data_IF_715005065433
#
_entry.id   IF_715005065433
#
_cell.length_a   1.000
_cell.length_b   1.000
_cell.length_c   1.000
_cell.angle_alpha   90.00
_cell.angle_beta   90.00
_cell.angle_gamma   90.00
#
_symmetry.space_group_name_H-M   'P 1'
#
loop_
_entity.id
_entity.type
_entity.pdbx_description
1 polymer ?
#
# COMPACT_ATOMS: atom_id res chain seq x y z
N UNK A 1 29.64 -67.50 36.57
CA UNK A 1 29.66 -66.18 36.50
C UNK A 1 29.74 -66.23 34.82
N UNK A 2 28.58 -65.62 33.83
CA UNK A 2 28.65 -65.22 32.78
C UNK A 2 28.22 -64.06 32.41
N UNK A 3 28.60 -62.86 32.10
CA UNK A 3 27.88 -62.10 31.00
C UNK A 3 29.32 -60.83 30.90
N UNK A 4 29.37 -61.15 29.30
CA UNK A 4 29.09 -60.99 27.99
C UNK A 4 29.58 -59.07 27.53
N UNK A 5 30.20 -58.92 26.97
CA UNK A 5 30.92 -57.81 26.53
C UNK A 5 30.03 -57.53 25.26
N UNK A 6 29.52 -56.29 25.23
CA UNK A 6 29.11 -55.40 23.90
C UNK A 6 29.40 -53.88 23.65
N UNK A 7 30.80 -54.22 23.30
CA UNK A 7 30.86 -53.91 21.46
C UNK A 7 30.35 -52.06 21.32
N UNK A 8 30.85 -51.26 21.30
CA UNK A 8 30.62 -49.80 21.06
C UNK A 8 30.60 -50.18 19.24
N UNK A 9 29.50 -49.65 18.84
CA UNK A 9 29.53 -49.67 16.91
C UNK A 9 29.04 -47.97 16.69
N UNK A 10 30.50 -47.50 16.33
CA UNK A 10 30.34 -46.05 15.71
C UNK A 10 29.66 -46.40 14.14
N UNK A 11 28.33 -45.72 14.17
CA UNK A 11 28.07 -45.68 12.88
C UNK A 11 28.35 -44.55 12.09
N UNK A 12 29.66 -44.40 10.87
CA UNK A 12 30.06 -43.60 10.11
C UNK A 12 29.13 -43.78 8.74
N UNK A 13 28.18 -43.09 8.52
CA UNK A 13 27.65 -42.69 7.71
C UNK A 13 28.48 -41.93 6.15
N UNK A 14 29.26 -42.40 5.65
CA UNK A 14 29.33 -41.90 4.20
C UNK A 14 28.73 -41.14 3.38
N UNK A 15 28.31 -40.30 3.60
CA UNK A 15 27.47 -39.64 2.66
C UNK A 15 28.63 -39.47 1.17
N UNK A 16 28.34 -40.48 -0.63
CA UNK A 16 28.46 -40.49 -1.29
C UNK A 16 27.63 -39.48 -2.05
N UNK A 17 27.64 -38.32 -2.00
CA UNK A 17 26.76 -37.45 -3.07
C UNK A 17 27.22 -37.17 -4.57
N UNK A 18 26.04 -38.24 -4.94
CA UNK A 18 26.49 -38.35 -6.67
C UNK A 18 25.54 -37.06 -7.08
N UNK A 19 26.37 -36.33 -7.39
CA UNK A 19 25.65 -34.89 -8.21
C UNK A 19 25.52 -35.75 -9.85
N UNK A 20 24.07 -35.95 -9.46
CA UNK A 20 23.54 -35.62 -11.21
C UNK A 20 23.19 -34.29 -11.56
N UNK A 21 23.88 -33.90 -12.37
CA UNK A 21 23.06 -32.28 -12.87
C UNK A 21 21.45 -32.81 -12.80
N UNK A 22 20.90 -32.55 -11.52
CA UNK A 22 19.35 -32.31 -11.80
C UNK A 22 19.17 -31.01 -13.38
N UNK A 23 18.17 -31.19 -13.84
CA UNK A 23 17.22 -30.53 -15.15
C UNK A 23 16.87 -29.88 -14.63
N UNK A 24 16.98 -28.32 -13.96
CA UNK A 24 16.02 -27.42 -13.29
C UNK A 24 14.68 -27.38 -13.88
N UNK A 25 13.99 -27.95 -13.46
CA UNK A 25 12.14 -27.59 -14.30
C UNK A 25 11.91 -26.30 -14.12
N UNK A 26 11.97 -25.92 -15.25
CA UNK A 26 11.54 -24.12 -15.46
C UNK A 26 10.38 -23.92 -15.03
N UNK A 27 10.75 -22.96 -14.02
CA UNK A 27 9.90 -22.32 -12.62
C UNK A 27 8.45 -22.03 -13.40
N UNK A 28 7.57 -22.69 -13.67
CA UNK A 28 6.12 -21.89 -14.08
C UNK A 28 5.34 -20.66 -14.09
N UNK A 29 6.17 -20.11 -12.64
CA UNK A 29 5.48 -18.78 -12.38
C UNK A 29 6.11 -17.76 -13.21
N UNK A 30 7.87 -18.28 -13.47
CA UNK A 30 8.42 -17.30 -14.37
C UNK A 30 7.74 -17.24 -15.76
N UNK A 31 7.73 -17.88 -16.23
CA UNK A 31 6.51 -18.27 -17.71
C UNK A 31 5.56 -17.65 -17.58
N UNK A 32 5.46 -16.11 -18.58
CA UNK A 32 4.65 -15.57 -18.57
C UNK A 32 3.32 -15.74 -19.80
N UNK A 33 4.02 -16.95 -20.11
CA UNK A 33 3.31 -17.33 -21.29
C UNK A 33 1.76 -18.25 -20.53
N UNK A 34 1.70 -18.64 -18.99
CA UNK A 34 1.44 -19.43 -18.39
C UNK A 34 0.65 -18.37 -17.49
N UNK A 35 0.33 -17.60 -17.64
CA UNK A 35 -0.48 -16.62 -17.11
C UNK A 35 -1.95 -16.68 -16.85
N UNK A 36 -2.59 -17.03 -16.02
CA UNK A 36 -3.74 -17.36 -16.09
C UNK A 36 -4.22 -18.75 -15.51
N UNK A 37 -3.09 -20.08 -15.96
CA UNK A 37 -2.99 -21.54 -15.72
C UNK A 37 -2.56 -21.22 -14.61
N UNK A 38 -1.36 -20.70 -13.83
CA UNK A 38 -0.57 -21.06 -12.96
C UNK A 38 -0.88 -20.87 -11.57
N UNK A 39 -0.54 -21.98 -10.89
CA UNK A 39 -1.14 -21.58 -9.41
C UNK A 39 -0.20 -20.34 -8.27
N UNK A 40 -0.70 -19.47 -8.42
CA UNK A 40 0.45 -18.10 -7.69
C UNK A 40 -0.32 -18.13 -6.17
N UNK A 41 -1.57 -18.60 -6.22
CA UNK A 41 -2.23 -18.45 -4.79
C UNK A 41 -1.83 -19.01 -3.85
N UNK A 42 -1.05 -18.71 -2.49
CA UNK A 42 -0.07 -19.74 -1.64
C UNK A 42 -1.87 -20.05 -0.89
N UNK A 43 -0.94 -21.08 0.04
CA UNK A 43 -2.05 -22.22 0.51
C UNK A 43 -2.18 -21.68 1.85
N UNK A 44 -3.71 -21.76 2.47
CA UNK A 44 -3.97 -20.47 3.98
C UNK A 44 -4.79 -21.57 4.51
N UNK A 45 -4.71 -21.51 5.66
CA UNK A 45 -5.92 -21.52 7.10
C UNK A 45 -7.26 -21.02 6.33
N UNK A 46 -7.12 -19.27 6.02
CA UNK A 46 -8.43 -18.84 5.32
C UNK A 46 -8.71 -19.48 4.46
N UNK A 47 -10.17 -19.61 4.40
CA UNK A 47 -10.59 -19.97 2.67
C UNK A 47 -10.73 -19.22 1.96
N UNK A 48 -11.10 -18.76 0.62
CA UNK A 48 -11.06 -17.66 -0.15
C UNK A 48 -12.73 -16.93 0.12
N UNK A 49 -13.90 -17.59 0.44
CA UNK A 49 -15.00 -17.43 1.07
C UNK A 49 -14.72 -16.32 2.29
N UNK A 50 -14.60 -16.96 2.99
CA UNK A 50 -14.00 -16.34 4.25
C UNK A 50 -13.51 -15.33 4.26
N UNK A 51 -12.06 -15.10 3.27
CA UNK A 51 -11.13 -14.20 3.06
C UNK A 51 -12.56 -12.66 2.08
N UNK A 52 -12.93 -13.13 1.26
CA UNK A 52 -14.16 -12.74 1.13
C UNK A 52 -15.47 -11.76 2.10
N UNK A 53 -15.44 -12.27 2.57
CA UNK A 53 -16.34 -11.86 3.80
C UNK A 53 -15.59 -10.96 4.64
N UNK A 54 -14.21 -11.01 4.99
CA UNK A 54 -13.36 -10.53 6.27
C UNK A 54 -12.83 -9.02 5.16
N UNK A 55 -12.84 -9.12 3.49
CA UNK A 55 -12.54 -7.60 2.95
C UNK A 55 -13.56 -6.85 3.18
N UNK A 56 -15.02 -7.74 2.60
CA UNK A 56 -16.09 -6.95 3.03
C UNK A 56 -16.71 -6.10 3.80
N UNK A 57 -16.91 -6.46 5.54
CA UNK A 57 -16.23 -6.13 6.13
C UNK A 57 -15.49 -4.69 6.42
N UNK A 58 -14.29 -5.21 6.18
CA UNK A 58 -13.07 -3.84 5.75
C UNK A 58 -13.65 -2.91 4.62
N UNK A 59 -14.10 -3.26 3.96
CA UNK A 59 -14.74 -2.29 2.70
C UNK A 59 -15.81 -1.52 3.35
N UNK A 60 -16.43 -2.23 4.21
CA UNK A 60 -17.78 -1.63 4.53
C UNK A 60 -16.85 -0.44 5.81
N UNK A 61 -16.55 -0.58 6.50
CA UNK A 61 -15.70 0.41 7.17
C UNK A 61 -14.96 1.79 7.01
N UNK A 62 -14.18 1.30 5.88
CA UNK A 62 -13.41 2.29 5.08
C UNK A 62 -14.40 2.86 3.86
N UNK A 63 -16.12 2.65 3.10
CA UNK A 63 -16.31 3.30 2.40
C UNK A 63 -17.26 4.01 3.57
N UNK A 64 -17.64 3.97 4.86
CA UNK A 64 -17.97 5.38 5.87
C UNK A 64 -17.29 6.26 6.25
N UNK A 65 -16.11 5.68 5.80
CA UNK A 65 -15.14 7.06 6.36
C UNK A 65 -14.33 7.84 5.74
N UNK A 66 -13.94 6.79 4.34
CA UNK A 66 -14.05 7.28 2.89
C UNK A 66 -14.53 7.84 2.21
N UNK A 67 -14.10 9.86 1.84
CA UNK A 67 -14.65 10.11 0.62
C UNK A 67 -14.45 9.13 -0.46
N UNK A 68 -15.51 9.08 -1.32
CA UNK A 68 -15.29 8.19 -2.71
C UNK A 68 -15.39 9.58 -3.59
N UNK A 69 -14.67 9.24 -4.86
CA UNK A 69 -14.66 9.77 -6.49
C UNK A 69 -16.38 9.60 -7.24
N UNK A 70 -17.75 10.08 -7.26
CA UNK A 70 -18.64 9.12 -7.84
C UNK A 70 -18.88 9.68 -9.17
N UNK A 71 -17.97 10.68 -9.76
CA UNK A 71 -18.13 11.44 -11.43
C UNK A 71 -18.03 9.64 -12.26
N UNK A 72 -19.17 9.22 -13.18
CA UNK A 72 -18.92 8.17 -13.72
C UNK A 72 -18.22 7.74 -14.77
N UNK A 73 -17.50 8.87 -15.37
CA UNK A 73 -16.39 8.95 -16.47
C UNK A 73 -15.14 8.79 -15.73
N UNK A 74 -14.57 8.82 -14.29
CA UNK A 74 -13.52 8.77 -13.68
C UNK A 74 -13.47 6.88 -12.87
N UNK A 75 -14.56 6.98 -12.44
CA UNK A 75 -14.85 5.65 -11.84
C UNK A 75 -14.86 4.40 -12.75
N UNK A 76 -15.74 4.42 -13.95
CA UNK A 76 -15.24 3.60 -15.51
C UNK A 76 -14.26 3.38 -15.68
N UNK A 77 -13.42 4.56 -16.11
CA UNK A 77 -11.83 4.61 -16.44
C UNK A 77 -11.32 3.62 -15.22
N UNK A 78 -11.22 3.83 -14.79
CA UNK A 78 -9.90 3.23 -13.20
C UNK A 78 -10.72 1.57 -13.42
N UNK A 79 -11.98 1.60 -13.09
CA UNK A 79 -12.53 0.31 -13.23
C UNK A 79 -12.04 -0.56 -14.64
N UNK A 80 -11.99 -0.04 -15.58
CA UNK A 80 -12.10 -0.69 -16.81
C UNK A 80 -10.51 -1.07 -17.16
N UNK A 81 -9.96 -0.29 -16.59
CA UNK A 81 -7.98 -0.40 -16.57
C UNK A 81 -8.14 -1.72 -15.58
N UNK A 82 -8.34 -1.06 -14.28
CA UNK A 82 -8.07 -2.33 -13.20
C UNK A 82 -9.09 -3.88 -13.71
N UNK A 83 -9.84 -3.53 -14.44
CA UNK A 83 -10.58 -4.79 -14.95
C UNK A 83 -9.57 -5.46 -16.01
N UNK A 84 -9.08 -4.87 -16.90
CA UNK A 84 -8.50 -5.35 -17.50
C UNK A 84 -6.63 -5.70 -17.36
N UNK A 85 -6.50 -5.31 -16.42
CA UNK A 85 -5.02 -6.20 -15.91
C UNK A 85 -5.61 -7.42 -14.91
N UNK A 86 -6.59 -7.25 -14.47
CA UNK A 86 -7.21 -8.62 -13.42
C UNK A 86 -7.63 -9.76 -14.85
N UNK A 87 -8.57 -9.21 -15.61
CA UNK A 87 -8.31 -10.26 -16.96
C UNK A 87 -7.27 -11.11 -17.57
N UNK A 88 -5.99 -10.26 -17.73
CA UNK A 88 -4.72 -10.43 -17.84
C UNK A 88 -3.61 -10.42 -17.08
N UNK A 89 -4.39 -11.73 -15.64
CA UNK A 89 -3.44 -12.27 -14.33
C UNK A 89 -3.91 -13.09 -14.15
N UNK A 90 -3.26 -13.81 -12.84
CA UNK A 90 -3.91 -14.86 -12.37
C UNK A 90 -4.95 -15.17 -11.50
N UNK A 91 -5.30 -13.70 -11.45
CA UNK A 91 -6.36 -13.31 -10.29
C UNK A 91 -8.22 -13.85 -10.65
N UNK A 92 -8.45 -14.99 -9.33
CA UNK A 92 -9.64 -15.68 -9.42
C UNK A 92 -10.42 -15.24 -8.47
N UNK A 93 -10.09 -14.31 -7.66
CA UNK A 93 -10.89 -13.59 -7.52
C UNK A 93 -11.58 -12.45 -7.67
N UNK A 94 -13.20 -12.14 -7.63
CA UNK A 94 -13.68 -11.04 -8.34
C UNK A 94 -13.10 -9.85 -7.87
N UNK A 95 -12.77 -8.80 -8.85
CA UNK A 95 -11.97 -7.29 -8.45
C UNK A 95 -13.65 -6.59 -8.07
N UNK A 96 -13.64 -5.62 -7.19
CA UNK A 96 -14.20 -4.15 -6.59
C UNK A 96 -13.65 -3.12 -6.86
N UNK A 97 -13.79 -2.38 -7.54
CA UNK A 97 -12.82 -1.02 -7.91
C UNK A 97 -13.54 0.07 -7.27
N UNK A 98 -12.65 0.81 -6.30
CA UNK A 98 -13.57 2.29 -5.83
C UNK A 98 -11.96 3.10 -5.95
N UNK A 99 -13.03 4.31 -6.44
CA UNK A 99 -12.06 5.92 -6.69
C UNK A 99 -11.97 6.58 -5.26
N UNK A 100 -10.86 6.78 -4.21
CA UNK A 100 -11.02 7.40 -3.66
C UNK A 100 -10.88 9.39 -3.76
N UNK A 101 -11.49 10.10 -3.03
CA UNK A 101 -11.17 11.50 -3.04
C UNK A 101 -10.17 11.48 -1.94
N UNK A 102 -8.70 11.14 -2.74
CA UNK A 102 -7.65 12.00 -1.35
C UNK A 102 -6.51 11.59 -2.13
N UNK A 103 -6.01 13.10 -2.01
CA UNK A 103 -4.66 13.35 -2.73
C UNK A 103 -3.51 13.02 -2.31
N UNK A 104 -3.35 11.93 -1.06
CA UNK A 104 -2.37 11.03 -1.03
C UNK A 104 -1.99 10.27 -2.43
N UNK A 105 -0.57 9.42 -2.69
CA UNK A 105 -0.19 9.28 -3.78
C UNK A 105 -0.46 7.40 -3.16
N UNK A 106 -1.74 6.70 -3.84
CA UNK A 106 -1.86 5.46 -3.14
C UNK A 106 -3.02 4.78 -3.65
N UNK A 107 -2.94 3.48 -3.61
CA UNK A 107 -4.00 2.21 -4.04
C UNK A 107 -3.16 1.08 -3.06
N UNK A 108 -4.49 0.90 -2.60
CA UNK A 108 -4.12 -0.75 -1.95
C UNK A 108 -5.62 -1.86 -1.90
N UNK A 109 -5.24 -2.93 -2.32
CA UNK A 109 -6.08 -4.18 -2.20
C UNK A 109 -6.49 -4.58 -0.52
N UNK A 110 -7.78 -4.34 -0.44
CA UNK A 110 -8.10 -5.43 0.49
C UNK A 110 -8.29 -7.23 0.07
N UNK A 111 -8.43 -7.80 1.62
CA UNK A 111 -8.66 -9.45 1.10
C UNK A 111 -9.96 -9.34 0.42
N UNK A 112 -9.75 -10.54 -0.61
CA UNK A 112 -11.32 -10.48 -1.34
C UNK A 112 -11.19 -9.92 -2.70
N UNK A 113 -10.39 -9.27 -2.61
CA UNK A 113 -10.42 -8.22 -4.08
C UNK A 113 -10.88 -7.25 -4.10
N UNK A 114 -11.05 -5.88 -3.25
CA UNK A 114 -11.27 -4.57 -2.76
C UNK A 114 -10.27 -4.15 -2.62
N UNK A 115 -10.57 -3.22 -4.52
CA UNK A 115 -9.26 -2.23 -4.56
C UNK A 115 -9.60 -0.87 -4.95
N UNK A 116 -8.96 0.06 -3.85
CA UNK A 116 -9.18 1.49 -3.82
C UNK A 116 -7.56 1.81 -3.86
N UNK A 117 -8.52 3.08 -4.95
CA UNK A 117 -7.35 3.49 -5.53
C UNK A 117 -7.40 5.16 -5.70
N UNK A 118 -6.63 6.00 -5.05
CA UNK A 118 -6.85 7.26 -4.24
C UNK A 118 -6.86 8.59 -5.39
N UNK A 119 -7.48 8.97 -5.81
CA UNK A 119 -7.35 10.28 -6.60
C UNK A 119 -6.09 10.98 -7.00
N UNK A 120 -5.34 11.39 -6.09
CA UNK A 120 -4.01 11.54 -5.98
C UNK A 120 -2.86 10.54 -6.74
N UNK A 121 -3.12 9.63 -6.69
CA UNK A 121 -2.60 8.71 -7.50
C UNK A 121 -2.59 8.86 -8.96
N UNK A 122 -3.83 9.18 -9.08
CA UNK A 122 -3.85 9.06 -11.04
C UNK A 122 -3.43 10.34 -11.33
N UNK A 123 -3.71 11.76 -10.56
CA UNK A 123 -3.20 12.66 -10.96
C UNK A 123 -1.53 12.83 -10.90
N UNK A 124 -1.08 12.03 -9.69
CA UNK A 124 0.35 12.50 -9.93
C UNK A 124 1.17 10.82 -11.03
N UNK A 125 0.17 10.44 -10.92
CA UNK A 125 1.32 9.24 -12.49
C UNK A 125 0.88 10.45 -13.82
N UNK A 126 2.33 10.43 -14.65
CA UNK A 126 2.57 10.81 -16.21
C UNK A 126 2.11 10.58 -16.96
N UNK A 127 1.96 9.03 -16.75
CA UNK A 127 1.20 8.39 -18.30
C UNK A 127 0.46 6.84 -17.20
N UNK A 128 -0.42 6.48 -18.03
CA UNK A 128 -1.69 5.50 -18.26
C UNK A 128 -0.47 4.47 -17.18
N UNK A 129 0.72 3.69 -17.83
CA UNK A 129 1.55 2.18 -17.57
C UNK A 129 1.50 2.62 -16.07
N UNK A 130 1.69 4.14 -15.79
CA UNK A 130 2.43 4.14 -14.16
C UNK A 130 1.20 3.75 -13.31
N UNK A 131 -0.24 4.36 -13.64
CA UNK A 131 -1.21 4.10 -12.68
C UNK A 131 -1.16 1.96 -12.87
N UNK A 132 -1.09 1.30 -14.14
CA UNK A 132 -1.53 0.11 -14.30
C UNK A 132 -0.24 -0.51 -13.51
N UNK A 133 1.06 -0.06 -13.46
CA UNK A 133 1.84 -0.87 -12.66
C UNK A 133 1.30 -0.89 -11.03
N UNK A 134 1.40 0.60 -10.48
CA UNK A 134 0.39 0.41 -8.93
C UNK A 134 -0.89 -0.53 -8.76
N UNK A 135 -1.57 -0.93 -9.89
CA UNK A 135 -2.56 -1.70 -9.78
C UNK A 135 -2.30 -3.10 -9.66
N UNK A 136 -1.51 -3.45 -10.79
CA UNK A 136 -0.68 -4.32 -11.12
C UNK A 136 -0.44 -5.50 -9.97
N UNK A 137 0.11 -4.57 -9.02
CA UNK A 137 0.95 -4.73 -8.23
C UNK A 137 -0.14 -4.89 -6.86
N UNK A 138 -1.20 -4.08 -7.15
CA UNK A 138 -2.21 -4.58 -5.80
C UNK A 138 -3.02 -5.61 -6.50
N UNK A 139 -2.72 -6.31 -7.56
CA UNK A 139 -3.48 -7.39 -8.39
C UNK A 139 -2.82 -8.42 -8.21
N UNK A 140 -1.76 -8.64 -7.95
CA UNK A 140 -0.28 -9.54 -6.98
C UNK A 140 -0.79 -10.22 -5.93
N UNK A 141 -0.67 -9.29 -5.25
CA UNK A 141 -1.19 -9.02 -3.82
C UNK A 141 -2.54 -10.22 -3.49
N UNK A 142 -3.52 -9.89 -4.23
CA UNK A 142 -4.39 -10.48 -4.23
C UNK A 142 -4.88 -12.06 -4.56
N UNK A 143 -4.10 -12.07 -6.16
CA UNK A 143 -3.61 -13.30 -6.90
C UNK A 143 -2.79 -14.39 -6.05
N UNK A 144 -1.96 -14.00 -5.36
CA UNK A 144 -1.17 -14.42 -4.58
C UNK A 144 -2.01 -14.63 -3.08
N UNK A 145 -3.12 -14.43 -2.88
CA UNK A 145 -3.35 -14.44 -1.32
C UNK A 145 -2.07 -14.11 -0.30
N UNK A 146 -1.98 -12.98 -0.73
CA UNK A 146 -0.24 -12.56 0.66
C UNK A 146 -1.12 -12.50 2.24
N UNK A 147 -2.34 -11.19 1.72
CA UNK A 147 -3.13 -11.47 3.26
C UNK A 147 -3.40 -12.78 4.08
N UNK A 148 -3.98 -13.79 3.36
CA UNK A 148 -4.68 -15.20 3.87
C UNK A 148 -3.41 -15.81 4.16
N UNK A 149 -1.75 -15.71 3.57
CA UNK A 149 -0.81 -16.29 3.83
C UNK A 149 -0.37 -15.73 5.11
N UNK A 150 -0.07 -14.12 4.92
CA UNK A 150 0.11 -13.69 6.00
C UNK A 150 -0.79 -13.88 7.28
N UNK A 151 -2.08 -14.00 7.25
CA UNK A 151 -2.99 -14.37 8.68
C UNK A 151 -3.05 -15.42 8.95
N UNK A 152 -2.40 -16.49 7.77
CA UNK A 152 -2.25 -17.69 8.53
C UNK A 152 -0.70 -17.96 9.30
N UNK A 153 0.63 -17.32 8.70
CA UNK A 153 1.39 -17.65 9.70
C UNK A 153 1.05 -16.40 10.84
N UNK A 154 0.41 -15.24 11.11
CA UNK A 154 -0.22 -15.04 12.45
C UNK A 154 -0.88 -15.72 13.06
N UNK A 155 -2.17 -16.61 12.99
CA UNK A 155 -2.37 -17.46 13.79
C UNK A 155 -1.95 -18.37 14.49
N UNK A 156 -0.65 -19.38 13.43
CA UNK A 156 0.01 -20.61 13.70
C UNK A 156 1.33 -19.97 14.29
N UNK A 157 1.35 -18.17 14.73
CA UNK A 157 2.25 -17.99 15.31
C UNK A 157 1.74 -18.10 17.00
N UNK A 158 0.44 -17.62 16.89
CA UNK A 158 -0.14 -17.07 18.07
C UNK A 158 -0.48 -18.56 18.72
N UNK A 159 -0.73 -19.71 18.20
CA UNK A 159 -0.78 -21.20 18.74
C UNK A 159 0.33 -21.97 19.08
N UNK A 160 1.17 -21.25 18.03
CA UNK A 160 3.13 -21.91 18.70
C UNK A 160 3.08 -21.14 20.04
N UNK A 161 2.55 -20.32 20.74
CA UNK A 161 2.77 -19.13 21.98
C UNK A 161 2.31 -20.49 22.86
N UNK A 162 0.91 -20.83 22.76
CA UNK A 162 -0.05 -21.38 23.80
C UNK A 162 1.06 -21.99 24.70
N UNK A 163 2.17 -22.73 24.33
CA UNK A 163 2.86 -23.62 25.17
C UNK A 163 3.66 -22.70 26.16
N UNK A 164 3.76 -21.47 25.88
CA UNK A 164 4.25 -20.35 27.16
C UNK A 164 3.65 -19.82 27.85
N UNK A 165 2.23 -20.15 27.76
CA UNK A 165 1.03 -19.46 28.55
C UNK A 165 1.51 -20.91 29.63
N UNK A 166 1.99 -21.67 29.75
CA UNK A 166 1.76 -23.04 30.90
C UNK A 166 3.17 -23.09 31.64
N UNK A 167 4.37 -22.16 30.83
CA UNK A 167 5.70 -22.59 31.88
C UNK A 167 6.14 -20.74 32.35
N UNK A 168 6.12 -21.08 33.53
CA UNK A 168 6.68 -19.95 34.45
C UNK A 168 7.22 -19.11 34.01
N UNK A 169 9.01 -19.28 33.65
CA UNK A 169 9.88 -19.00 33.17
C UNK A 169 9.50 -17.81 31.76
N UNK A 170 8.57 -18.55 31.35
CA UNK A 170 8.26 -18.12 29.82
C UNK A 170 6.85 -16.97 29.70
N UNK A 171 6.15 -16.76 30.48
CA UNK A 171 5.29 -16.32 30.73
C UNK A 171 5.14 -14.83 30.38
N UNK A 172 6.41 -14.20 31.10
CA UNK A 172 6.26 -12.87 30.78
C UNK A 172 6.79 -12.60 29.55
N UNK A 173 7.33 -13.54 28.59
CA UNK A 173 7.19 -13.17 27.02
C UNK A 173 6.07 -12.77 26.19
N UNK A 174 5.20 -13.93 26.77
CA UNK A 174 4.38 -14.40 26.06
C UNK A 174 3.32 -12.69 26.23
N UNK A 175 3.12 -12.35 27.62
CA UNK A 175 2.52 -11.09 27.97
C UNK A 175 2.97 -9.96 27.45
N UNK A 176 4.66 -9.62 26.98
CA UNK A 176 4.88 -8.82 26.25
C UNK A 176 4.90 -9.22 24.74
N UNK A 177 4.17 -10.17 24.43
CA UNK A 177 4.19 -10.25 22.82
C UNK A 177 2.90 -9.86 22.65
N UNK A 178 1.83 -10.36 23.57
CA UNK A 178 0.25 -10.01 23.42
C UNK A 178 -0.24 -8.79 23.86
N UNK A 179 0.64 -7.66 23.91
CA UNK A 179 0.47 -6.35 24.46
C UNK A 179 0.34 -5.24 23.10
N UNK A 180 1.56 -5.77 22.54
CA UNK A 180 1.74 -5.19 21.24
C UNK A 180 0.67 -5.61 20.13
N UNK A 181 -0.11 -6.04 20.31
CA UNK A 181 -1.32 -6.83 19.20
C UNK A 181 -2.56 -6.46 19.45
N UNK A 182 -3.20 -5.22 20.70
CA UNK A 182 -4.31 -4.79 21.15
C UNK A 182 -4.81 -3.54 20.41
N UNK A 183 -3.98 -2.84 19.05
CA UNK A 183 -4.54 -1.35 19.19
C UNK A 183 -4.90 -1.53 17.23
N UNK A 184 -6.12 -1.16 17.71
CA UNK A 184 -7.35 -0.90 16.68
C UNK A 184 -7.43 -1.54 15.10
N UNK A 185 -7.94 -1.45 14.58
CA UNK A 185 -7.96 -2.17 13.07
C UNK A 185 -6.69 -1.91 12.49
N UNK A 186 -5.38 -3.13 12.58
CA UNK A 186 -4.26 -3.52 12.22
C UNK A 186 -4.39 -2.89 10.63
N UNK A 187 -3.85 -1.60 10.54
CA UNK A 187 -3.09 -1.53 8.76
C UNK A 187 -2.39 -2.27 8.67
N UNK A 188 -1.67 -2.85 9.85
CA UNK A 188 -0.34 -3.67 9.37
C UNK A 188 -0.42 -4.65 8.74
N UNK A 189 -2.23 -5.14 8.21
CA UNK A 189 -2.43 -5.87 7.16
C UNK A 189 -1.78 -5.52 5.98
N UNK A 190 -1.72 -4.52 5.20
CA UNK A 190 -1.21 -3.97 4.38
C UNK A 190 0.27 -3.78 4.37
N UNK A 191 1.36 -4.31 5.27
CA UNK A 191 2.10 -4.67 5.52
C UNK A 191 2.79 -6.26 4.83
N UNK A 192 3.87 -6.09 4.00
CA UNK A 192 3.96 -7.89 3.62
C UNK A 192 5.33 -7.90 3.61
N UNK A 193 5.81 -9.13 3.61
CA UNK A 193 7.34 -9.56 3.58
C UNK A 193 7.79 -8.89 2.48
N UNK A 194 9.57 -9.21 2.68
CA UNK A 194 10.28 -8.88 1.61
C UNK A 194 9.79 -9.65 0.37
N UNK A 195 10.21 -10.91 0.80
CA UNK A 195 9.73 -11.91 -0.28
C UNK A 195 8.62 -11.98 -0.70
N UNK A 196 7.29 -11.67 0.15
CA UNK A 196 6.07 -11.12 -0.61
C UNK A 196 6.18 -10.04 -1.55
N UNK A 197 6.55 -8.83 -1.56
CA UNK A 197 6.76 -7.85 -2.55
C UNK A 197 7.64 -8.47 -3.55
N UNK A 198 8.85 -8.84 -3.45
CA UNK A 198 9.32 -9.13 -4.76
C UNK A 198 8.65 -10.45 -5.70
N UNK A 199 7.52 -11.24 -5.04
CA UNK A 199 6.83 -11.87 -5.61
C UNK A 199 5.57 -11.23 -6.40
N UNK A 200 4.83 -9.97 -5.48
CA UNK A 200 3.93 -8.98 -6.23
C UNK A 200 4.79 -8.27 -7.25
N UNK A 201 5.97 -7.78 -7.13
CA UNK A 201 6.55 -7.19 -8.23
C UNK A 201 6.44 -7.93 -9.48
N UNK A 202 7.10 -8.82 -9.62
CA UNK A 202 7.57 -10.14 -10.69
C UNK A 202 6.30 -10.28 -11.33
N UNK A 203 5.38 -10.65 -10.42
CA UNK A 203 3.32 -10.61 -10.92
C UNK A 203 3.13 -9.31 -11.75
N UNK A 204 2.98 -8.30 -11.00
CA UNK A 204 2.89 -6.92 -11.38
C UNK A 204 3.00 -6.55 -13.06
N UNK A 205 4.61 -7.06 -13.47
CA UNK A 205 5.29 -6.62 -14.02
C UNK A 205 4.88 -7.42 -15.17
N UNK A 206 4.47 -8.85 -14.91
CA UNK A 206 4.03 -9.73 -15.70
C UNK A 206 2.59 -9.70 -16.54
N UNK A 207 1.72 -9.36 -15.43
CA UNK A 207 -0.03 -8.65 -15.73
C UNK A 207 0.57 -7.59 -16.71
N UNK A 208 1.22 -6.17 -16.05
CA UNK A 208 1.57 -5.42 -17.05
C UNK A 208 1.41 -5.67 -18.83
N UNK A 209 2.72 -6.84 -19.01
CA UNK A 209 3.45 -7.08 -19.93
C UNK A 209 2.00 -7.82 -20.26
N UNK A 210 1.37 -8.84 -19.98
CA UNK A 210 0.24 -9.58 -20.43
C UNK A 210 -0.88 -8.14 -21.24
N UNK A 211 -1.44 -7.52 -20.56
CA UNK A 211 -2.37 -6.73 -20.82
C UNK A 211 -1.82 -5.38 -21.68
N UNK A 212 -0.45 -5.95 -22.26
CA UNK A 212 -0.25 -4.81 -23.24
C UNK A 212 0.56 -3.72 -22.12
N UNK A 213 0.50 -2.90 -21.46
CA UNK A 213 1.31 -2.24 -21.15
C UNK A 213 3.27 -1.99 -20.34
N UNK A 214 3.64 -0.80 -21.23
CA UNK A 214 5.14 -0.90 -20.28
C UNK A 214 5.30 -1.37 -19.65
N UNK A 215 6.00 -2.21 -19.02
CA UNK A 215 6.40 -2.86 -17.09
C UNK A 215 7.50 -1.78 -16.99
N UNK A 216 8.27 -1.24 -18.00
CA UNK A 216 9.29 -0.38 -17.26
C UNK A 216 8.66 1.03 -16.62
N UNK A 217 7.32 1.37 -16.73
CA UNK A 217 6.20 2.41 -15.91
C UNK A 217 6.52 2.45 -14.42
N UNK A 218 6.72 1.04 -14.40
CA UNK A 218 6.14 0.76 -12.69
C UNK A 218 7.49 1.15 -11.76
N UNK A 219 8.51 0.94 -13.11
CA UNK A 219 10.19 1.20 -11.94
C UNK A 219 10.42 2.79 -11.91
N UNK A 220 9.55 3.11 -13.30
CA UNK A 220 9.87 4.84 -13.53
C UNK A 220 9.06 5.62 -12.36
N UNK A 221 7.85 5.20 -12.47
CA UNK A 221 6.85 5.77 -11.38
C UNK A 221 8.08 5.59 -9.56
N UNK A 222 8.56 4.08 -9.58
CA UNK A 222 8.84 4.02 -8.26
C UNK A 222 10.00 4.92 -7.79
N UNK A 223 10.67 5.19 -9.02
CA UNK A 223 11.83 6.17 -9.17
C UNK A 223 11.84 7.65 -8.53
N UNK A 224 10.42 8.14 -9.27
CA UNK A 224 9.80 9.45 -9.38
C UNK A 224 9.77 9.30 -7.27
N UNK A 225 8.77 8.58 -7.12
CA UNK A 225 8.56 8.68 -5.44
C UNK A 225 9.76 9.32 -4.47
N UNK A 226 10.65 7.67 -5.10
CA UNK A 226 11.89 7.78 -4.60
C UNK A 226 12.67 9.31 -4.55
N UNK A 227 12.88 9.49 -5.39
CA UNK A 227 13.22 11.19 -5.85
C UNK A 227 12.10 11.95 -4.78
N UNK A 228 11.02 12.01 -4.89
CA UNK A 228 9.85 12.98 -4.51
C UNK A 228 10.21 13.17 -2.57
N UNK A 229 10.35 11.76 -2.20
CA UNK A 229 10.53 11.70 -0.26
C UNK A 229 12.13 12.25 -0.16
N UNK A 230 13.46 12.32 -1.38
CA UNK A 230 14.54 12.44 -1.20
C UNK A 230 14.31 14.35 -1.06
N UNK A 231 13.85 14.92 -2.27
CA UNK A 231 13.67 16.36 -1.58
C UNK A 231 12.64 16.92 -0.99
N UNK A 232 11.72 16.35 -0.16
CA UNK A 232 11.02 16.28 0.89
C UNK A 232 10.66 15.31 1.31
N UNK A 233 11.42 14.96 2.64
CA UNK A 233 11.46 13.96 3.68
C UNK A 233 10.19 13.97 4.59
N UNK A 234 9.37 12.93 4.30
CA UNK A 234 8.15 12.50 4.88
C UNK A 234 7.04 13.30 3.39
N UNK A 235 7.14 13.33 2.81
CA UNK A 235 6.36 13.33 1.53
C UNK A 235 5.63 11.81 1.05
N UNK A 236 6.82 10.72 1.67
CA UNK A 236 6.35 9.46 1.01
C UNK A 236 5.13 9.33 1.06
N UNK A 237 4.51 8.70 0.01
CA UNK A 237 2.77 8.41 0.20
C UNK A 237 2.45 7.50 0.91
N UNK A 238 1.25 7.27 1.56
CA UNK A 238 1.18 6.46 2.13
C UNK A 238 1.26 5.11 1.85
N UNK A 239 0.82 4.89 0.91
CA UNK A 239 1.04 3.02 -0.15
C UNK A 239 3.22 2.73 -0.14
N UNK A 240 3.93 3.61 0.48
CA UNK A 240 5.21 2.93 0.33
C UNK A 240 5.12 3.50 1.80
N UNK A 241 4.63 3.40 2.68
CA UNK A 241 4.40 3.08 4.00
C UNK A 241 4.07 1.63 4.58
N UNK A 242 3.44 0.96 3.51
CA UNK A 242 3.13 -0.39 3.67
C UNK A 242 3.76 -1.13 2.45
N UNK A 243 4.37 -0.46 1.34
CA UNK A 243 5.35 -1.34 0.79
C UNK A 243 6.41 -0.39 0.03
N UNK A 244 7.06 -0.10 1.05
CA UNK A 244 8.40 0.62 0.77
C UNK A 244 9.13 0.34 -0.28
N UNK A 245 9.41 1.34 -1.66
CA UNK A 245 10.23 1.34 -2.97
C UNK A 245 11.70 1.41 -2.44
N UNK A 246 12.34 0.21 -2.51
CA UNK A 246 13.82 -0.15 -2.52
C UNK A 246 14.51 0.06 -3.60
N UNK A 247 15.86 0.23 -3.64
CA UNK A 247 16.91 0.53 -4.75
C UNK A 247 16.82 -0.95 -5.33
N UNK A 248 16.72 -2.01 -4.40
CA UNK A 248 16.94 -3.71 -4.59
C UNK A 248 15.64 -4.12 -5.39
N UNK A 249 14.80 -3.31 -4.89
CA UNK A 249 12.79 -4.19 -5.75
C UNK A 249 13.46 -3.46 -7.13
N UNK A 250 14.03 -1.82 -7.13
CA UNK A 250 13.91 -1.37 -8.46
C UNK A 250 14.83 -2.27 -9.56
N UNK A 251 16.24 -2.64 -9.10
CA UNK A 251 17.09 -3.11 -9.57
C UNK A 251 16.27 -5.13 -10.29
N UNK A 252 15.96 -5.40 -9.14
CA UNK A 252 15.42 -6.62 -9.40
C UNK A 252 14.09 -6.68 -10.43
N UNK A 253 13.38 -5.59 -10.38
CA UNK A 253 12.11 -5.24 -11.40
C UNK A 253 13.02 -4.98 -12.68
N UNK A 254 13.78 -4.21 -12.97
CA UNK A 254 14.68 -4.34 -14.15
C UNK A 254 15.28 -5.52 -14.77
N UNK A 255 15.79 -6.23 -13.89
CA UNK A 255 16.40 -7.83 -14.37
C UNK A 255 15.08 -8.34 -14.61
N UNK A 256 14.33 -8.41 -13.98
CA UNK A 256 13.27 -9.39 -13.87
C UNK A 256 12.46 -8.93 -15.87
N UNK A 257 12.50 -7.72 -16.11
CA UNK A 257 11.71 -7.12 -17.32
C UNK A 257 12.84 -7.79 -18.35
N UNK A 258 14.01 -7.52 -18.02
CA UNK A 258 15.03 -8.15 -19.03
C UNK A 258 15.07 -9.66 -19.37
N UNK A 259 15.16 -10.19 -18.47
CA UNK A 259 15.75 -11.94 -18.45
C UNK A 259 14.14 -12.34 -18.75
N UNK A 260 12.47 -11.74 -18.25
CA UNK A 260 11.77 -13.23 -18.21
C UNK A 260 10.50 -12.27 -18.95
N UNK A 261 10.57 -11.33 -19.63
CA UNK A 261 9.24 -10.58 -20.44
C UNK A 261 10.30 -10.53 -22.12
N UNK A 262 8.97 -10.97 -22.85
CA UNK A 262 9.49 -11.00 -24.23
C UNK A 262 9.50 -9.79 -24.46
N UNK A 263 10.16 -9.20 -25.44
CA UNK A 263 10.27 -7.71 -26.24
C UNK A 263 9.25 -7.82 -27.35
N UNK A 264 8.40 -7.01 -27.06
CA UNK A 264 7.25 -6.34 -27.79
C UNK A 264 7.33 -5.11 -28.94
N UNK A 265 7.23 -5.19 -29.95
CA UNK A 265 7.12 -4.32 -30.82
C UNK A 265 6.76 -2.50 -30.49
N UNK A 266 5.97 -2.69 -29.46
CA UNK A 266 4.90 -1.69 -29.01
C UNK A 266 4.20 -1.98 -27.78
N UNK A 267 4.05 -1.32 -27.12
CA UNK A 267 3.35 -0.94 -25.76
C UNK A 267 2.50 0.08 -25.59
N UNK A 268 1.80 -0.15 -24.77
CA UNK A 268 0.68 0.96 -24.52
C UNK A 268 1.27 1.71 -23.09
N UNK A 269 1.55 2.89 -23.40
CA UNK A 269 2.26 3.73 -22.64
C UNK A 269 1.29 4.66 -21.93
N UNK A 270 0.47 5.48 -22.70
CA UNK A 270 -0.33 6.09 -22.25
C UNK A 270 -2.01 6.26 -23.14
N UNK A 271 -2.77 6.87 -23.06
CA UNK A 271 -4.22 6.84 -23.70
C UNK A 271 -4.69 8.42 -23.56
N UNK A 272 -5.17 9.10 -24.99
CA UNK A 272 -5.60 9.97 -24.73
C UNK A 272 -6.90 10.05 -23.40
N UNK A 273 -7.70 9.31 -23.59
CA UNK A 273 -9.00 8.56 -22.48
C UNK A 273 -8.10 9.53 -20.81
N UNK A 274 -7.23 8.50 -20.26
CA UNK A 274 -5.89 8.93 -19.47
C UNK A 274 -6.33 10.40 -19.23
N UNK A 275 -5.70 11.14 -20.04
CA UNK A 275 -5.33 12.41 -20.14
C UNK A 275 -6.71 13.34 -19.66
N UNK A 276 -7.85 12.94 -20.87
CA UNK A 276 -9.09 13.46 -20.41
C UNK A 276 -9.84 13.02 -18.86
N UNK A 277 -9.34 11.94 -18.41
CA UNK A 277 -9.88 11.51 -17.47
C UNK A 277 -9.17 12.32 -16.28
N UNK A 278 -7.88 12.50 -16.77
CA UNK A 278 -7.14 12.88 -15.42
C UNK A 278 -7.13 14.86 -15.20
N UNK A 279 -7.52 15.37 -16.41
CA UNK A 279 -7.33 16.61 -16.40
C UNK A 279 -9.59 16.83 -15.97
N UNK A 280 -10.66 15.94 -16.14
CA UNK A 280 -11.57 15.84 -15.10
C UNK A 280 -11.31 15.72 -14.10
N UNK A 281 -10.66 14.78 -13.12
CA UNK A 281 -10.71 14.38 -11.86
C UNK A 281 -9.87 15.48 -11.45
N UNK A 282 -8.57 16.37 -12.33
CA UNK A 282 -8.28 17.59 -11.55
C UNK A 282 -9.42 18.95 -11.52
N UNK A 283 -10.13 18.94 -12.27
CA UNK A 283 -11.49 19.78 -12.39
C UNK A 283 -12.02 19.27 -10.96
N UNK A 284 -12.71 17.82 -10.68
CA UNK A 284 -13.43 18.23 -9.47
C UNK A 284 -13.08 17.84 -8.40
N UNK A 285 -11.36 17.59 -8.25
CA UNK A 285 -10.53 18.39 -6.87
C UNK A 285 -10.37 19.71 -6.36
N UNK A 286 -10.20 20.65 -7.75
CA UNK A 286 -9.90 21.72 -7.69
C UNK A 286 -11.00 22.67 -7.21
N UNK A 287 -12.37 22.17 -7.77
CA UNK A 287 -13.74 22.75 -7.44
C UNK A 287 -14.04 22.35 -6.06
N UNK A 288 -13.59 21.15 -5.46
CA UNK A 288 -13.92 20.92 -3.95
C UNK A 288 -13.13 21.35 -2.83
N UNK A 289 -11.85 21.63 -3.04
CA UNK A 289 -10.78 22.23 -2.55
C UNK A 289 -11.36 23.96 -2.54
N UNK A 290 -12.13 24.56 -3.24
CA UNK A 290 -12.64 25.79 -3.39
C UNK A 290 -14.16 25.69 -2.15
N UNK A 291 -14.34 24.73 -2.00
CA UNK A 291 -15.73 24.68 -1.37
C UNK A 291 -15.42 24.47 -0.23
N UNK A 292 -14.43 23.68 0.46
CA UNK A 292 -13.95 23.82 1.22
C UNK A 292 -13.26 24.50 2.30
N UNK A 293 -12.84 25.90 1.33
CA UNK A 293 -12.06 26.70 1.96
C UNK A 293 -13.05 27.93 2.43
N UNK A 294 -14.67 27.97 1.62
CA UNK A 294 -15.99 28.60 2.31
C UNK A 294 -16.49 28.17 3.55
N UNK A 295 -16.32 26.62 3.52
CA UNK A 295 -17.51 25.95 4.92
C UNK A 295 -16.24 26.23 6.24
N UNK A 296 -14.52 27.12 5.99
CA UNK A 296 -13.66 26.63 7.00
C UNK A 296 -14.10 28.03 7.83
N UNK A 297 -13.36 28.40 9.06
CA UNK A 297 -13.46 29.26 9.91
C UNK A 297 -12.57 30.69 9.56
N UNK A 298 -13.72 31.31 8.78
CA UNK A 298 -13.45 32.37 8.89
C UNK A 298 -13.22 33.60 9.31
N UNK A 299 -11.45 33.75 9.80
CA UNK A 299 -11.42 35.58 10.86
C UNK A 299 -12.54 36.33 10.10
N UNK A 300 -13.32 36.59 11.29
CA UNK A 300 -14.29 37.75 10.86
C UNK A 300 -13.07 38.94 11.09
N UNK A 301 -12.40 39.78 10.48
CA UNK A 301 -12.08 40.63 10.60
C UNK A 301 -12.73 41.91 12.01
N UNK A 302 -12.90 42.16 12.68
CA UNK A 302 -13.72 43.04 14.17
C UNK A 302 -13.71 44.59 12.61
N UNK A 303 -14.89 44.94 11.96
CA UNK A 303 -15.13 46.03 11.39
C UNK A 303 -15.16 47.40 12.36
N UNK A 304 -14.30 47.99 12.09
CA UNK A 304 -13.83 49.11 13.26
C UNK A 304 -14.88 50.19 12.72
N UNK A 305 -15.88 49.44 13.33
CA UNK A 305 -17.30 50.02 13.25
C UNK A 305 -18.88 49.78 14.09
N UNK A 306 -18.15 49.77 15.13
CA UNK A 306 -18.87 49.18 16.70
C UNK A 306 -17.93 50.53 18.25
N UNK A 307 -17.81 51.32 17.39
CA UNK A 307 -17.60 52.19 18.54
C UNK A 307 -18.76 53.64 18.24
N UNK A 308 -20.02 53.39 18.79
CA UNK A 308 -20.82 54.21 19.23
C UNK A 308 -22.10 53.55 20.21
N UNK A 309 -21.65 53.90 21.38
CA UNK A 309 -23.20 54.09 22.38
C UNK A 309 -23.17 52.89 23.64
N UNK A 310 -22.98 53.49 24.69
CA UNK A 310 -23.13 52.95 25.79
C UNK A 310 -21.94 53.05 26.93
N UNK A 311 -22.78 54.32 27.77
CA UNK A 311 -22.39 55.21 28.63
C UNK A 311 -21.48 55.28 29.72
N UNK A 312 -20.70 56.64 29.59
CA UNK A 312 -19.81 57.29 30.81
C UNK A 312 -20.41 57.21 32.06
N UNK A 313 -19.80 56.89 33.26
CA UNK A 313 -19.43 57.18 34.63
C UNK A 313 -18.53 58.51 34.48
N UNK A 314 -19.33 59.53 35.30
CA UNK A 314 -18.45 60.69 35.49
C UNK A 314 -17.22 60.59 35.99
N UNK A 315 -16.11 61.26 35.74
CA UNK A 315 -14.56 61.31 35.82
C UNK A 315 -14.53 62.58 37.47
N UNK A 316 -13.81 61.55 38.37
CA UNK A 316 -13.48 62.19 39.71
C UNK A 316 -11.85 62.70 39.08
N UNK A 317 -11.67 64.06 39.79
CA UNK A 317 -10.61 65.09 39.39
C UNK A 317 -9.44 64.60 40.09
N UNK A 318 -8.78 64.29 40.04
CA UNK A 318 -7.09 64.50 40.53
C UNK A 318 -6.14 64.44 39.07
N UNK A 319 -5.42 66.16 39.22
CA UNK A 319 -4.19 66.11 38.70
C UNK A 319 -2.81 65.32 38.61
N UNK A 320 -2.16 64.93 37.84
CA UNK A 320 -1.09 65.10 37.60
C UNK A 320 0.09 64.78 36.38
N UNK A 321 1.20 65.31 35.97
CA UNK A 321 2.07 65.38 35.18
C UNK A 321 2.78 64.03 35.19
N UNK A 322 2.75 62.93 33.65
CA UNK A 322 3.66 62.35 33.26
C UNK A 322 4.31 62.26 31.74
N UNK A 323 5.53 63.03 31.58
CA UNK A 323 5.89 63.14 30.25
C UNK A 323 6.20 61.56 29.63
N UNK A 324 6.23 61.25 28.41
CA UNK A 324 6.65 60.23 28.01
C UNK A 324 8.15 59.96 27.79
N UNK A 325 8.70 58.59 28.14
CA UNK A 325 10.36 58.64 28.19
C UNK A 325 10.46 57.64 26.77
N UNK A 326 11.24 58.16 26.34
CA UNK A 326 12.10 58.03 24.85
C UNK A 326 13.28 56.71 25.42
N UNK A 327 12.98 55.46 24.32
CA UNK A 327 13.83 54.75 24.16
C UNK A 327 14.92 54.49 23.67
N UNK A 328 16.23 53.89 24.46
CA UNK A 328 17.65 54.47 23.88
C UNK A 328 17.92 52.76 22.88
N UNK A 329 18.53 52.68 22.13
CA UNK A 329 18.25 51.24 21.24
C UNK A 329 19.94 50.83 21.88
N UNK A 330 19.86 49.47 22.48
CA UNK A 330 21.25 48.55 22.33
C UNK A 330 21.51 48.15 21.19
N UNK A 331 22.87 47.82 21.09
CA UNK A 331 24.07 47.25 20.07
C UNK A 331 23.93 46.11 20.77
#
# INVERSE_FOLDING_TARGET
MKASRWTILLLCAVFVSSALPGFAGEDKKKDPTAIGDRKVAHKSLTSVEKEIAIGKQYANEIDQQARQIKDPVVVEYVNRLAQNLARNSDLTIPLTVKVLDDPSLNAFALPGGYLYVNSGLVLAADEEAQVAGVVSHEIAHVAARHWASQQTKSTLLQLAMIPLIFTPMSYPVYMGAMQGLQIGVPLAFLKFSRSAEAEADLLGLQYMWKAGYDPTAYVTFFSKVIEQERRSPGSMAAIFASHPPTPDRILTSEENIKEILPQREQYLVSTSEFEDVKARLQTIMTARKKDEKKEGPTLRKRDAADQTAGQAPEPKDTSEDEKPPVLKRRD
#
